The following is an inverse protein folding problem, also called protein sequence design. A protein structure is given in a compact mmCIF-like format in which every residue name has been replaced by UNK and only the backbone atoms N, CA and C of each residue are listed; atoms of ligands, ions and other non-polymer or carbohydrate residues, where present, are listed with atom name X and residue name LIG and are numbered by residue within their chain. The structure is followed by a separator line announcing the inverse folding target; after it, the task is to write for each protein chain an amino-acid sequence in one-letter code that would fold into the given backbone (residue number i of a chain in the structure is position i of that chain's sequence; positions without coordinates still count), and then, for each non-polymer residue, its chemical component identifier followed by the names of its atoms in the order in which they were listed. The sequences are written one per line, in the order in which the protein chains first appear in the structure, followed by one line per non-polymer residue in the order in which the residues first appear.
data_IF_717234798385
#
_entry.id   IF_717234798385
#
_cell.length_a   1.000
_cell.length_b   1.000
_cell.length_c   1.000
_cell.angle_alpha   90.00
_cell.angle_beta   90.00
_cell.angle_gamma   90.00
#
_symmetry.space_group_name_H-M   'P 1'
#
loop_
_entity.id
_entity.type
_entity.pdbx_description
1 polymer ?
#
# COMPACT_ATOMS: atom_id res chain seq x y z
N UNK A 1 -41.21 17.59 -17.60
CA UNK A 1 -40.12 18.09 -17.08
C UNK A 1 -39.77 17.00 -16.03
N UNK A 2 -38.22 16.59 -16.97
CA UNK A 2 -37.64 15.71 -16.53
C UNK A 2 -36.58 15.63 -15.51
N UNK A 3 -37.48 15.11 -14.34
CA UNK A 3 -36.50 14.83 -12.99
C UNK A 3 -35.15 14.36 -13.31
N UNK A 4 -33.90 14.66 -13.44
CA UNK A 4 -32.54 14.71 -13.61
C UNK A 4 -32.26 14.16 -11.73
N UNK A 5 -32.44 12.88 -11.89
CA UNK A 5 -32.31 12.01 -10.24
C UNK A 5 -30.99 11.25 -10.67
N UNK A 6 -30.16 12.38 -9.69
CA UNK A 6 -28.53 11.86 -9.62
C UNK A 6 -28.93 10.46 -8.65
N UNK A 7 -28.61 9.43 -9.35
CA UNK A 7 -28.23 8.42 -8.45
C UNK A 7 -26.86 8.15 -7.78
N UNK A 8 -26.75 8.62 -6.26
CA UNK A 8 -25.79 8.86 -5.63
C UNK A 8 -25.95 7.19 -5.38
N UNK A 9 -24.97 6.67 -6.48
CA UNK A 9 -24.67 5.34 -5.79
C UNK A 9 -23.70 5.08 -4.77
N UNK A 10 -23.80 5.06 -3.99
CA UNK A 10 -23.70 4.82 -2.22
C UNK A 10 -21.72 4.31 -2.50
N UNK A 11 -21.18 4.62 -3.21
CA UNK A 11 -19.49 4.50 -3.20
C UNK A 11 -18.78 4.86 -1.90
N UNK A 12 -19.08 5.52 -1.46
CA UNK A 12 -18.55 6.00 -0.10
C UNK A 12 -18.55 4.70 0.84
N UNK A 13 -19.27 3.54 0.99
CA UNK A 13 -19.29 2.67 1.80
C UNK A 13 -18.81 1.71 1.07
N UNK A 14 -18.19 1.69 0.45
CA UNK A 14 -17.41 0.33 -0.77
C UNK A 14 -15.94 0.99 -1.23
N UNK A 15 -16.18 2.47 -1.00
CA UNK A 15 -14.51 2.69 -1.30
C UNK A 15 -14.01 2.41 0.54
N UNK A 16 -14.49 2.99 1.67
CA UNK A 16 -13.73 2.36 3.28
C UNK A 16 -13.95 1.17 3.53
N UNK A 17 -14.88 0.69 2.95
CA UNK A 17 -14.55 -1.20 3.35
C UNK A 17 -13.34 -1.36 2.42
N UNK A 18 -13.46 -1.10 1.76
CA UNK A 18 -11.82 -1.84 0.73
C UNK A 18 -10.80 -0.93 1.34
N UNK A 19 -10.78 0.61 1.83
CA UNK A 19 -9.65 0.75 2.24
C UNK A 19 -9.00 0.23 3.90
N UNK A 20 -10.01 -0.01 4.64
CA UNK A 20 -10.31 -0.95 5.86
C UNK A 20 -9.60 -2.42 5.58
N UNK A 21 -10.19 -2.97 4.66
CA UNK A 21 -9.43 -4.30 4.31
C UNK A 21 -7.61 -4.38 3.57
N UNK A 22 -7.51 -3.17 3.18
CA UNK A 22 -6.16 -3.34 2.58
C UNK A 22 -5.39 -3.15 3.79
N UNK A 23 -5.91 -2.05 4.69
CA UNK A 23 -4.96 -1.65 6.34
C UNK A 23 -5.01 -3.40 6.74
N UNK A 24 -6.10 -4.03 6.90
CA UNK A 24 -5.89 -5.03 7.55
C UNK A 24 -5.14 -6.04 7.22
N UNK A 25 -4.98 -6.07 5.73
CA UNK A 25 -4.34 -7.10 4.99
C UNK A 25 -2.76 -6.56 5.54
N UNK A 26 -2.61 -4.86 5.15
CA UNK A 26 -1.34 -4.84 5.57
C UNK A 26 -0.49 -4.99 6.95
N UNK A 27 -1.48 -4.77 8.01
CA UNK A 27 -1.00 -5.66 9.44
C UNK A 27 -0.81 -7.30 9.12
N UNK A 28 -1.71 -7.73 8.76
CA UNK A 28 -1.52 -9.53 8.51
C UNK A 28 -0.11 -9.21 8.17
N UNK A 29 0.55 -8.91 6.62
CA UNK A 29 1.19 -8.90 5.94
C UNK A 29 2.91 -8.86 6.67
N UNK A 30 2.38 -7.65 7.66
CA UNK A 30 3.67 -6.81 8.21
C UNK A 30 4.10 -8.00 9.43
N UNK A 31 2.76 -9.13 10.13
CA UNK A 31 3.34 -9.83 11.17
C UNK A 31 3.78 -10.48 10.50
N UNK A 32 3.11 -11.69 9.35
CA UNK A 32 4.18 -12.29 8.67
C UNK A 32 5.33 -12.49 8.43
N UNK A 33 5.74 -10.80 7.95
CA UNK A 33 7.39 -10.95 7.66
C UNK A 33 8.04 -10.13 8.44
N UNK A 34 7.66 -10.29 9.76
CA UNK A 34 8.25 -9.80 10.73
C UNK A 34 8.19 -11.39 11.44
N UNK A 35 7.52 -12.40 11.64
CA UNK A 35 7.69 -13.70 12.46
C UNK A 35 8.79 -14.31 11.15
N UNK A 36 8.33 -14.41 9.91
CA UNK A 36 8.94 -14.88 9.40
C UNK A 36 10.65 -14.78 8.30
N UNK A 37 10.92 -13.21 8.59
CA UNK A 37 11.86 -13.01 8.35
C UNK A 37 12.64 -12.49 7.24
N UNK A 38 11.58 -12.86 5.96
CA UNK A 38 11.28 -12.99 4.58
C UNK A 38 10.07 -11.81 4.04
N UNK A 39 10.88 -10.88 3.13
CA UNK A 39 9.89 -10.20 2.17
C UNK A 39 8.79 -10.86 1.65
N UNK A 40 7.43 -10.07 1.78
CA UNK A 40 6.34 -10.40 1.10
C UNK A 40 5.84 -9.27 0.09
N UNK A 41 5.55 -9.92 -1.12
CA UNK A 41 5.69 -9.06 -2.43
C UNK A 41 3.62 -9.23 -2.49
N UNK A 42 3.22 -8.31 -2.47
CA UNK A 42 1.98 -8.27 -2.64
C UNK A 42 1.09 -8.65 -4.14
N UNK A 43 -0.14 -8.01 -4.35
CA UNK A 43 -0.48 -8.80 -5.95
C UNK A 43 0.27 -7.30 -6.35
N UNK A 44 0.11 -6.78 -7.96
CA UNK A 44 -0.32 -5.44 -8.18
C UNK A 44 -1.35 -4.89 -7.43
N UNK A 45 -1.03 -3.36 -7.47
CA UNK A 45 -2.06 -2.56 -6.92
C UNK A 45 -2.44 -1.25 -7.31
N UNK A 46 -3.41 -0.55 -7.36
CA UNK A 46 -3.41 0.83 -8.60
C UNK A 46 -2.93 1.89 -7.18
N UNK A 47 -2.66 2.97 -7.78
CA UNK A 47 -1.87 4.39 -6.92
C UNK A 47 -2.44 4.28 -5.85
N UNK A 48 -3.90 4.46 -5.43
CA UNK A 48 -4.28 4.07 -4.17
C UNK A 48 -4.42 3.30 -3.56
N UNK A 49 -4.36 1.80 -3.64
CA UNK A 49 -4.55 0.76 -2.80
C UNK A 49 -2.91 0.64 -2.07
N UNK A 50 -1.70 1.26 -2.95
CA UNK A 50 -0.29 1.08 -2.46
C UNK A 50 -0.28 2.16 -1.59
N UNK A 51 -0.56 3.45 -1.80
CA UNK A 51 -0.82 4.54 -0.91
C UNK A 51 -1.31 4.19 0.78
N UNK A 52 -2.17 3.53 0.93
CA UNK A 52 -3.12 2.99 1.74
C UNK A 52 -2.46 1.92 2.65
N UNK A 53 -1.52 1.07 1.71
CA UNK A 53 -0.90 -0.26 2.76
C UNK A 53 0.32 0.47 2.90
N UNK A 54 0.78 1.52 1.76
CA UNK A 54 2.35 2.49 2.33
C UNK A 54 1.93 3.10 4.02
N UNK A 55 0.95 3.68 3.90
CA UNK A 55 0.83 4.73 4.85
C UNK A 55 0.31 3.97 6.12
N UNK A 56 -0.46 2.28 6.33
CA UNK A 56 -0.87 2.05 7.06
C UNK A 56 0.49 1.29 7.42
N UNK A 57 1.39 0.78 7.04
CA UNK A 57 2.34 0.67 7.76
C UNK A 57 3.51 1.47 7.91
N UNK A 58 3.49 3.36 7.60
CA UNK A 58 4.35 3.65 7.53
C UNK A 58 4.92 3.95 9.11
N UNK A 59 4.21 3.92 10.37
CA UNK A 59 4.44 3.94 11.77
C UNK A 59 5.11 2.57 12.27
N UNK A 60 5.27 1.53 11.29
CA UNK A 60 5.93 0.40 11.69
C UNK A 60 7.28 0.36 12.07
N UNK A 61 8.46 0.25 12.86
CA UNK A 61 9.53 0.63 13.29
C UNK A 61 10.13 -0.73 12.75
N UNK A 62 9.55 -1.94 12.60
CA UNK A 62 9.83 -3.65 12.54
C UNK A 62 9.84 -3.92 10.94
N UNK A 63 8.78 -3.66 10.53
CA UNK A 63 9.22 -3.54 8.59
C UNK A 63 8.93 -1.85 7.84
N UNK A 64 9.49 -2.09 6.93
CA UNK A 64 9.15 -1.16 6.03
C UNK A 64 9.03 -1.37 4.41
N UNK A 65 8.43 -0.90 3.47
CA UNK A 65 7.84 -0.95 2.27
C UNK A 65 8.30 -0.02 1.14
N UNK A 66 8.13 -0.65 0.04
CA UNK A 66 9.07 -0.35 -0.96
C UNK A 66 7.82 -0.40 -2.85
N UNK A 67 7.60 0.25 -3.41
CA UNK A 67 7.06 0.04 -4.46
C UNK A 67 8.06 -0.80 -6.12
N UNK A 68 7.44 -1.49 -6.32
CA UNK A 68 8.16 -2.04 -7.47
C UNK A 68 7.76 -2.49 -8.91
N UNK A 69 7.84 -2.49 -10.22
CA UNK A 69 7.29 -2.69 -11.17
C UNK A 69 6.73 -1.38 -11.48
N UNK A 70 6.33 -1.63 -12.85
CA UNK A 70 5.84 -0.05 -13.61
C UNK A 70 4.08 -0.78 -13.88
N UNK A 71 3.53 1.32 -14.22
CA UNK A 71 2.33 1.13 -14.31
C UNK A 71 1.33 0.53 -13.78
N UNK A 72 0.47 -0.56 -14.62
CA UNK A 72 -0.67 -1.44 -13.48
C UNK A 72 0.15 -2.77 -13.14
N UNK A 73 1.08 -2.95 -13.39
CA UNK A 73 1.91 -4.11 -12.46
C UNK A 73 2.14 -3.69 -11.76
N UNK A 74 2.89 -2.34 -11.06
CA UNK A 74 3.17 -1.76 -9.76
C UNK A 74 2.41 -2.24 -8.41
N UNK A 75 3.45 -3.36 -7.92
CA UNK A 75 3.48 -3.84 -6.51
C UNK A 75 4.03 -3.26 -5.48
N UNK A 76 3.34 -3.92 -4.11
CA UNK A 76 4.26 -3.35 -3.12
C UNK A 76 4.91 -4.56 -2.28
N UNK A 77 6.70 -4.37 -1.61
CA UNK A 77 7.27 -5.39 -1.36
C UNK A 77 7.42 -4.74 0.38
N UNK A 78 6.84 -5.63 1.25
CA UNK A 78 7.16 -5.88 2.75
C UNK A 78 8.31 -6.47 2.88
N UNK A 79 9.85 -5.47 3.66
CA UNK A 79 10.54 -6.05 3.77
C UNK A 79 10.63 -6.18 5.82
N UNK A 80 11.33 -6.87 6.28
CA UNK A 80 11.39 -7.11 7.91
C UNK A 80 12.76 -6.09 8.23
N UNK A 81 12.48 -5.68 9.19
CA UNK A 81 13.73 -4.50 9.49
C UNK A 81 14.96 -5.40 10.63
N UNK A 82 16.16 -5.46 10.50
CA UNK A 82 16.82 -6.12 11.34
C UNK A 82 17.01 -4.85 12.52
N UNK A 83 16.47 -4.76 13.77
CA UNK A 83 17.02 -4.06 14.84
C UNK A 83 18.75 -4.13 14.55
N UNK A 84 19.22 -2.73 14.53
CA UNK A 84 20.55 -2.60 13.97
C UNK A 84 21.16 -1.82 12.99
N UNK A 85 20.44 -1.40 12.18
CA UNK A 85 20.61 -0.06 10.97
C UNK A 85 19.58 1.03 11.30
N UNK A 86 20.04 2.16 11.92
CA UNK A 86 19.13 3.31 11.29
C UNK A 86 18.81 3.49 10.10
N UNK A 87 17.55 3.35 9.69
CA UNK A 87 16.90 3.84 8.48
C UNK A 87 16.43 4.84 8.00
N UNK A 88 17.88 5.45 7.39
CA UNK A 88 17.63 6.82 6.37
C UNK A 88 16.55 6.38 5.28
N UNK A 89 15.80 7.34 5.96
CA UNK A 89 14.57 7.59 5.17
C UNK A 89 14.90 7.73 3.48
N UNK A 90 15.11 6.82 2.93
CA UNK A 90 15.09 7.04 1.44
C UNK A 90 13.51 7.52 0.79
N UNK A 91 13.35 8.79 1.17
CA UNK A 91 12.66 9.45 0.03
C UNK A 91 13.09 9.10 -1.36
N UNK A 92 12.86 8.28 -2.10
CA UNK A 92 12.92 8.28 -3.46
C UNK A 92 11.24 8.54 -4.29
N UNK A 93 10.81 9.26 -4.65
CA UNK A 93 11.33 10.90 -5.57
C UNK A 93 12.75 10.45 -6.19
N UNK A 94 12.37 9.38 -7.45
CA UNK A 94 12.04 9.59 -9.11
C UNK A 94 11.94 8.34 -9.53
N UNK A 95 11.73 7.98 -10.45
CA UNK A 95 11.69 9.13 -11.83
C UNK A 95 10.88 9.22 -13.05
N UNK A 96 9.85 10.44 -13.39
CA UNK A 96 9.65 10.52 -14.24
C UNK A 96 10.71 10.08 -15.71
N UNK A 97 10.45 10.37 -16.63
CA UNK A 97 11.04 9.41 -17.69
C UNK A 97 11.50 7.81 -18.07
N UNK A 98 11.03 7.42 -19.24
CA UNK A 98 10.71 8.32 -21.09
C UNK A 98 9.75 7.01 -21.54
N UNK A 99 9.48 7.43 -22.59
CA UNK A 99 8.97 8.30 -24.13
C UNK A 99 7.85 8.68 -24.07
#
# INVERSE_FOLDING_TARGET
MGENVSVVVDTENYRSKRESGLVELAQQLSEKVRKSRRPFTTGPLNAHDRRVIHLALKDDQQVRTKSKGEGNLRKVVIYPIKKGKTQTKDQDQTKVEID
#
